data_IF_712270826920
#
_entry.id   IF_712270826920
#
_cell.length_a   1.000
_cell.length_b   1.000
_cell.length_c   1.000
_cell.angle_alpha   90.00
_cell.angle_beta   90.00
_cell.angle_gamma   90.00
#
_symmetry.space_group_name_H-M   'P 1'
#
loop_
_entity.id
_entity.type
_entity.pdbx_description
1 polymer ?
#
# COMPACT_ATOMS: atom_id res chain seq x y z
N UNK A 1 24.13 16.38 -9.39
CA UNK A 1 23.16 15.93 -10.21
C UNK A 1 22.32 15.09 -9.35
N UNK A 2 22.67 13.75 -8.46
CA UNK A 2 22.05 13.16 -7.72
C UNK A 2 21.29 13.72 -6.78
N UNK A 3 21.32 14.43 -6.18
CA UNK A 3 20.70 15.57 -4.86
C UNK A 3 20.01 16.05 -5.71
N UNK A 4 19.89 16.48 -7.06
CA UNK A 4 18.27 16.91 -7.39
C UNK A 4 17.33 16.20 -7.78
N UNK A 5 18.13 15.04 -7.88
CA UNK A 5 17.15 13.88 -8.68
C UNK A 5 16.80 13.13 -7.31
N UNK A 6 17.08 13.00 -6.39
CA UNK A 6 16.59 12.35 -4.78
C UNK A 6 15.42 13.37 -4.57
N UNK A 7 15.90 14.98 -4.48
CA UNK A 7 15.09 16.01 -4.05
C UNK A 7 13.40 15.80 -4.70
N UNK A 8 13.56 15.77 -6.37
CA UNK A 8 12.92 15.76 -7.26
C UNK A 8 11.75 14.40 -6.64
N UNK A 9 12.27 13.33 -6.90
CA UNK A 9 11.95 11.57 -6.16
C UNK A 9 10.93 12.35 -4.84
N UNK A 10 11.61 12.80 -3.61
CA UNK A 10 10.64 13.29 -2.61
C UNK A 10 9.70 14.43 -3.20
N UNK A 11 9.94 15.16 -3.91
CA UNK A 11 8.77 15.86 -4.21
C UNK A 11 7.45 15.40 -4.81
N UNK A 12 8.16 14.95 -5.95
CA UNK A 12 6.74 13.69 -6.57
C UNK A 12 5.55 12.98 -5.78
N UNK A 13 6.15 12.17 -5.28
CA UNK A 13 5.58 11.76 -3.74
C UNK A 13 4.86 12.53 -2.82
N UNK A 14 5.44 13.25 -2.11
CA UNK A 14 4.81 14.27 -1.62
C UNK A 14 3.36 15.23 -1.92
N UNK A 15 3.85 15.47 -3.02
CA UNK A 15 2.99 16.28 -4.13
C UNK A 15 1.70 14.93 -4.34
N UNK A 16 2.12 13.61 -5.03
CA UNK A 16 0.91 13.11 -4.77
C UNK A 16 0.41 12.38 -3.73
N UNK A 17 0.99 12.53 -2.61
CA UNK A 17 0.02 12.17 -1.24
C UNK A 17 -0.93 13.52 -1.00
N UNK A 18 -0.98 14.72 -0.93
CA UNK A 18 -0.72 16.19 -0.47
C UNK A 18 -2.18 15.87 -1.78
N UNK A 19 -2.10 15.46 -3.28
CA UNK A 19 -3.65 15.34 -4.21
C UNK A 19 -4.09 13.97 -4.04
N UNK A 20 -3.85 13.22 -3.52
CA UNK A 20 -4.59 11.91 -2.81
C UNK A 20 -5.11 12.22 -1.26
N UNK A 21 -4.95 13.41 -0.81
CA UNK A 21 -5.44 14.06 0.63
C UNK A 21 -6.59 14.81 0.13
N UNK A 22 -6.32 15.70 -0.63
CA UNK A 22 -7.15 16.84 -1.29
C UNK A 22 -8.53 15.85 -1.66
N UNK A 23 -8.09 14.91 -2.46
CA UNK A 23 -8.94 14.28 -3.26
C UNK A 23 -10.14 13.17 -2.49
N UNK A 24 -9.13 12.59 -1.23
CA UNK A 24 -9.82 11.80 0.03
C UNK A 24 -11.24 13.10 0.18
N UNK A 25 -10.83 14.13 0.91
CA UNK A 25 -11.39 15.24 1.34
C UNK A 25 -12.48 15.43 0.55
N UNK A 26 -12.52 15.74 -0.85
CA UNK A 26 -13.57 15.79 -2.26
C UNK A 26 -14.24 14.03 -1.89
N UNK A 27 -13.93 13.18 -1.40
CA UNK A 27 -14.89 12.30 -1.48
C UNK A 27 -15.77 12.37 -0.57
N UNK A 28 -15.60 13.29 0.31
CA UNK A 28 -16.58 13.21 1.47
C UNK A 28 -17.55 14.34 1.44
N UNK A 29 -17.11 15.34 0.54
CA UNK A 29 -17.26 17.09 0.32
C UNK A 29 -18.26 16.47 -0.81
N UNK A 30 -18.39 15.89 -1.85
CA UNK A 30 -19.33 15.45 -2.87
C UNK A 30 -20.78 15.27 -2.42
N UNK A 31 -20.70 13.34 -1.42
CA UNK A 31 -22.12 13.46 -0.83
C UNK A 31 -22.64 14.37 0.08
N UNK A 32 -21.66 14.90 0.98
CA UNK A 32 -22.52 16.03 1.82
C UNK A 32 -23.55 16.68 1.22
N UNK A 33 -22.42 17.70 0.55
CA UNK A 33 -23.60 18.52 -0.54
C UNK A 33 -24.67 17.87 -1.12
N UNK A 34 -23.99 16.99 -1.93
CA UNK A 34 -25.47 16.39 -2.51
C UNK A 34 -26.44 15.95 -1.73
N UNK A 35 -26.69 15.21 -0.45
CA UNK A 35 -27.46 15.34 0.18
C UNK A 35 -27.65 16.81 1.27
N UNK A 36 -27.15 17.94 0.93
CA UNK A 36 -27.62 18.68 1.63
C UNK A 36 -27.56 19.41 3.05
N UNK A 37 -26.19 18.39 3.36
CA UNK A 37 -25.59 18.80 4.70
C UNK A 37 -24.72 19.98 4.27
N UNK A 38 -24.92 21.21 5.60
CA UNK A 38 -24.40 22.34 5.19
C UNK A 38 -22.55 21.97 5.91
N UNK A 39 -21.77 22.76 5.09
CA UNK A 39 -20.36 22.33 4.83
C UNK A 39 -19.60 23.41 4.84
N UNK A 40 -18.64 23.93 5.96
CA UNK A 40 -18.44 25.10 6.28
C UNK A 40 -17.36 25.72 5.67
N UNK A 41 -16.20 24.34 5.93
CA UNK A 41 -14.89 24.17 5.75
C UNK A 41 -14.65 23.22 4.61
N UNK A 42 -13.79 23.17 3.91
CA UNK A 42 -12.64 22.36 3.21
C UNK A 42 -11.54 23.28 3.07
N UNK A 43 -10.40 22.05 4.24
CA UNK A 43 -9.23 22.34 3.95
C UNK A 43 -8.11 21.33 4.13
N UNK A 44 -7.18 21.58 3.29
CA UNK A 44 -6.27 20.58 2.87
C UNK A 44 -4.84 20.72 4.13
N UNK A 45 -4.15 20.01 4.92
CA UNK A 45 -3.53 20.48 5.58
C UNK A 45 -4.07 20.95 7.21
N UNK A 46 -3.13 20.95 8.30
CA UNK A 46 -3.39 21.89 9.72
C UNK A 46 -2.84 23.15 9.88
N UNK A 47 -2.90 23.45 11.08
CA UNK A 47 -2.28 24.85 11.53
C UNK A 47 -3.07 26.04 11.07
N UNK A 48 -2.26 27.15 10.75
CA UNK A 48 -2.26 28.25 9.75
C UNK A 48 -2.85 28.25 9.11
N UNK A 49 -3.76 28.50 8.16
CA UNK A 49 -4.17 29.18 6.63
C UNK A 49 -3.52 29.79 5.98
N UNK A 50 -2.51 29.54 5.22
CA UNK A 50 -1.19 29.84 4.36
C UNK A 50 -2.47 30.45 2.87
N UNK A 51 -3.76 29.91 2.66
CA UNK A 51 -4.06 30.66 1.63
C UNK A 51 -6.24 30.12 1.83
N UNK A 52 -6.54 30.76 1.46
CA UNK A 52 -7.99 30.10 1.72
C UNK A 52 -9.07 30.99 0.75
N UNK A 53 -10.27 30.68 0.12
CA UNK A 53 -11.59 31.49 -0.45
C UNK A 53 -12.54 30.78 -0.30
N UNK A 54 -13.75 31.80 0.52
CA UNK A 54 -14.93 31.67 0.28
C UNK A 54 -15.52 31.22 -0.98
N UNK A 55 -16.49 30.40 -1.09
CA UNK A 55 -17.42 30.32 -2.63
C UNK A 55 -18.50 29.54 -2.23
N UNK A 56 -19.40 30.42 -1.50
CA UNK A 56 -20.83 30.50 -1.60
C UNK A 56 -20.95 29.72 -0.08
N UNK A 57 -21.45 29.03 1.01
CA UNK A 57 -21.10 28.79 2.47
C UNK A 57 -19.85 27.59 3.02
N UNK A 58 -19.35 27.25 1.68
CA UNK A 58 -17.76 26.88 2.27
C UNK A 58 -16.82 27.58 1.75
N UNK A 59 -15.66 27.46 3.13
CA UNK A 59 -14.54 28.50 2.94
C UNK A 59 -13.42 27.26 2.26
N UNK A 60 -12.80 27.37 1.27
CA UNK A 60 -11.49 26.55 0.75
C UNK A 60 -10.14 26.97 1.07
N UNK A 61 -9.70 26.10 1.30
CA UNK A 61 -8.08 26.83 1.95
C UNK A 61 -7.13 25.34 1.99
N UNK A 62 -6.00 25.99 2.23
CA UNK A 62 -4.57 25.26 2.44
C UNK A 62 -3.92 25.91 3.45
N UNK A 63 -3.51 25.22 4.29
CA UNK A 63 -2.86 24.97 5.18
C UNK A 63 -1.31 24.81 5.59
N UNK A 64 -0.81 25.41 6.62
CA UNK A 64 0.89 25.03 6.50
C UNK A 64 1.67 23.69 6.70
N UNK A 65 0.61 23.03 7.45
CA UNK A 65 1.25 21.42 7.86
C UNK A 65 -0.08 20.64 6.88
N UNK A 66 0.75 20.42 5.02
CA UNK A 66 0.11 19.20 4.73
C UNK A 66 0.48 18.24 5.06
N UNK A 67 -0.21 17.41 6.14
CA UNK A 67 -0.29 16.31 7.20
C UNK A 67 -1.88 16.01 7.16
N UNK A 68 -2.37 16.02 5.87
CA UNK A 68 -4.26 15.68 6.21
C UNK A 68 -4.81 16.67 5.50
N UNK A 69 -6.22 16.72 5.87
CA UNK A 69 -7.00 17.04 5.64
C UNK A 69 -8.27 17.31 6.54
N UNK A 70 -9.54 18.34 6.33
CA UNK A 70 -10.52 17.99 6.70
C UNK A 70 -12.02 18.54 6.33
N UNK A 71 -12.73 18.08 6.63
CA UNK A 71 -13.85 18.83 5.59
C UNK A 71 -15.15 18.75 6.97
N UNK A 72 -15.27 20.16 7.21
CA UNK A 72 -16.12 20.77 8.31
C UNK A 72 -17.64 20.51 8.14
N UNK A 73 -18.23 19.78 8.84
CA UNK A 73 -20.00 19.36 8.69
C UNK A 73 -20.73 19.83 9.28
N UNK A 74 -21.27 20.81 9.44
CA UNK A 74 -22.07 20.59 10.70
C UNK A 74 -23.07 19.81 11.04
N UNK A 75 -23.21 19.62 12.14
CA UNK A 75 -24.04 18.48 12.89
C UNK A 75 -23.03 17.26 13.18
N UNK A 76 -22.03 16.90 13.31
CA UNK A 76 -21.14 15.80 13.44
C UNK A 76 -21.71 15.54 14.92
N UNK A 77 -21.98 15.96 16.12
CA UNK A 77 -22.31 15.79 17.16
C UNK A 77 -24.07 15.97 17.27
N UNK A 78 -24.55 14.63 17.79
CA UNK A 78 -25.82 15.05 17.65
C UNK A 78 -26.64 15.78 19.70
N UNK A 79 -26.99 16.84 19.77
CA UNK A 79 -27.53 17.29 21.15
C UNK A 79 -27.40 16.31 21.96
N UNK A 80 -27.34 16.77 23.26
CA UNK A 80 -27.54 15.23 24.52
C UNK A 80 -29.22 15.86 25.19
N UNK A 81 -29.23 14.77 24.75
CA UNK A 81 -31.15 14.05 25.32
C UNK A 81 -31.55 14.60 26.84
N UNK A 82 -30.49 15.32 27.37
CA UNK A 82 -31.00 15.95 29.03
C UNK A 82 -30.90 17.35 28.44
N UNK A 83 -30.73 17.64 27.29
CA UNK A 83 -30.49 19.91 26.83
C UNK A 83 -32.13 20.24 26.48
N UNK A 84 -32.30 18.89 26.08
CA UNK A 84 -34.19 19.02 25.06
C UNK A 84 -35.11 19.30 25.75
N UNK A 85 -35.32 18.57 26.95
CA UNK A 85 -36.06 18.75 28.18
C UNK A 85 -36.58 20.40 28.82
N UNK A 86 -35.09 20.96 29.05
CA UNK A 86 -35.61 22.49 30.30
C UNK A 86 -34.82 23.62 30.15
N UNK A 87 -34.04 23.55 28.70
CA UNK A 87 -33.71 25.21 28.18
C UNK A 87 -32.84 25.51 29.20
N UNK A 88 -31.97 24.74 30.16
CA UNK A 88 -31.12 25.38 31.08
C UNK A 88 -29.99 24.18 31.04
N UNK A 89 -28.98 24.43 30.48
CA UNK A 89 -27.61 23.99 30.65
C UNK A 89 -27.12 23.57 32.34
N UNK A 90 -27.87 22.47 32.42
CA UNK A 90 -27.60 22.28 33.64
C UNK A 90 -26.07 21.31 33.65
N UNK A 91 -24.67 21.67 33.16
CA UNK A 91 -23.38 21.13 33.08
C UNK A 91 -22.75 20.95 34.79
N UNK A 92 -23.18 20.12 35.84
CA UNK A 92 -22.17 19.87 36.98
C UNK A 92 -22.08 18.43 36.80
N UNK A 93 -21.05 17.93 35.68
CA UNK A 93 -20.39 16.78 35.89
C UNK A 93 -18.47 17.61 35.57
N UNK A 94 -17.93 16.77 36.97
CA UNK A 94 -16.44 16.95 37.47
C UNK A 94 -16.04 16.23 36.79
N UNK A 95 -16.04 15.43 35.80
CA UNK A 95 -15.64 14.41 35.37
C UNK A 95 -14.82 14.98 33.74
N UNK A 96 -13.54 15.46 33.71
CA UNK A 96 -12.70 16.01 32.54
C UNK A 96 -12.77 15.19 30.84
N UNK A 97 -13.53 13.98 31.03
CA UNK A 97 -14.10 12.98 29.89
C UNK A 97 -15.50 13.53 29.21
N UNK A 98 -16.55 13.86 30.16
CA UNK A 98 -17.83 14.59 30.24
C UNK A 98 -17.56 16.00 29.73
N UNK A 99 -16.75 16.60 30.29
CA UNK A 99 -16.51 17.91 30.05
C UNK A 99 -15.89 17.96 28.66
N UNK A 100 -14.80 17.31 28.23
CA UNK A 100 -14.40 17.31 26.75
C UNK A 100 -15.34 17.26 25.47
N UNK A 101 -16.60 16.17 25.90
CA UNK A 101 -17.85 16.09 25.04
C UNK A 101 -18.71 16.81 25.05
N UNK A 102 -18.55 17.97 26.73
CA UNK A 102 -19.91 19.18 26.28
C UNK A 102 -19.14 20.26 25.46
N UNK A 103 -17.57 20.52 25.85
CA UNK A 103 -17.14 21.21 25.18
C UNK A 103 -16.68 21.37 23.51
N UNK A 104 -16.71 20.02 23.15
CA UNK A 104 -17.00 20.04 21.48
C UNK A 104 -18.27 19.88 20.92
N UNK A 105 -19.23 19.13 21.95
CA UNK A 105 -20.61 19.98 21.40
C UNK A 105 -21.05 21.93 21.02
N UNK A 106 -20.41 22.36 22.18
CA UNK A 106 -20.73 23.71 22.10
C UNK A 106 -19.84 24.48 21.45
N UNK A 107 -18.59 23.94 21.24
CA UNK A 107 -18.07 24.36 19.38
C UNK A 107 -18.27 24.14 18.48
N UNK A 108 -19.28 23.03 18.41
CA UNK A 108 -20.78 22.76 17.36
C UNK A 108 -21.53 23.00 16.98
N UNK A 109 -21.88 23.61 18.03
CA UNK A 109 -22.91 24.28 18.17
C UNK A 109 -22.76 25.75 17.77
N UNK A 110 -21.86 26.36 18.45
CA UNK A 110 -21.75 27.91 18.17
C UNK A 110 -21.03 27.70 16.33
N UNK A 111 -21.10 27.17 15.55
CA UNK A 111 -21.16 26.92 13.84
C UNK A 111 -22.37 27.17 13.79
N UNK A 112 -23.72 26.70 14.47
CA UNK A 112 -25.14 26.63 13.48
C UNK A 112 -25.57 27.88 13.59
N UNK A 113 -26.66 28.09 12.24
CA UNK A 113 -27.29 29.37 11.42
C UNK A 113 -28.65 28.88 11.38
N UNK A 114 -29.36 30.09 11.96
CA UNK A 114 -30.87 29.68 11.57
C UNK A 114 -31.20 29.45 10.19
N UNK A 115 -32.16 28.01 10.41
CA UNK A 115 -32.16 27.30 9.24
C UNK A 115 -31.29 25.81 8.59
N UNK A 116 -30.41 25.69 9.59
CA UNK A 116 -29.65 24.31 9.49
C UNK A 116 -30.11 23.47 10.41
N UNK A 117 -31.39 23.10 10.75
CA UNK A 117 -31.75 21.85 11.63
C UNK A 117 -32.63 21.04 10.66
N UNK A 118 -32.61 21.33 9.34
CA UNK A 118 -32.73 19.91 8.35
C UNK A 118 -31.79 19.86 7.41
N UNK A 119 -30.07 20.58 8.08
CA UNK A 119 -28.92 20.44 7.38
C UNK A 119 -28.18 19.86 8.09
N UNK A 120 -28.02 19.25 9.15
CA UNK A 120 -27.41 18.70 10.10
C UNK A 120 -26.95 17.23 9.49
N UNK A 121 -25.55 16.99 9.84
CA UNK A 121 -24.94 15.38 9.37
C UNK A 121 -26.44 14.19 10.16
N UNK A 122 -26.11 14.44 11.43
CA UNK A 122 -26.58 13.49 12.38
C UNK A 122 -28.28 12.98 11.94
N UNK A 123 -28.94 14.25 11.52
CA UNK A 123 -30.38 13.54 10.81
C UNK A 123 -30.20 13.18 9.35
N UNK A 124 -29.41 13.13 8.84
CA UNK A 124 -29.35 12.16 7.62
C UNK A 124 -29.78 10.88 8.00
N UNK A 125 -30.35 9.92 7.56
CA UNK A 125 -30.43 8.57 7.22
C UNK A 125 -29.54 7.84 7.78
N UNK A 126 -29.36 6.56 7.94
CA UNK A 126 -27.87 5.79 8.16
C UNK A 126 -27.28 5.72 7.26
N UNK A 127 -27.85 5.36 5.78
CA UNK A 127 -27.22 4.76 4.55
C UNK A 127 -26.24 6.41 4.12
N UNK A 128 -27.36 7.30 3.67
CA UNK A 128 -26.66 8.47 3.40
C UNK A 128 -24.96 8.94 4.33
N UNK A 129 -25.18 8.69 5.60
CA UNK A 129 -24.49 9.14 6.52
C UNK A 129 -23.04 8.13 6.26
N UNK A 130 -23.44 7.01 6.20
CA UNK A 130 -22.45 5.84 5.52
C UNK A 130 -21.62 6.27 4.35
N UNK A 131 -22.72 6.23 3.15
CA UNK A 131 -22.07 7.28 1.90
C UNK A 131 -21.27 8.23 2.03
N UNK A 132 -21.29 9.44 3.04
CA UNK A 132 -20.65 10.19 3.21
C UNK A 132 -19.11 10.04 3.58
N UNK A 133 -19.36 9.03 4.95
CA UNK A 133 -17.97 8.44 5.09
C UNK A 133 -16.95 7.80 4.47
N UNK A 134 -17.84 6.62 3.85
CA UNK A 134 -17.12 5.65 2.99
C UNK A 134 -16.85 7.01 2.04
N UNK A 135 -16.98 7.95 1.57
CA UNK A 135 -16.42 8.68 0.27
C UNK A 135 -15.36 9.05 0.01
N UNK A 136 -14.38 9.46 1.04
CA UNK A 136 -12.94 9.71 1.16
C UNK A 136 -12.59 8.54 0.74
N UNK A 137 -12.34 6.79 1.82
CA UNK A 137 -12.07 5.65 1.46
C UNK A 137 -12.19 5.58 -0.01
N UNK A 138 -13.73 5.57 -0.73
CA UNK A 138 -13.67 5.09 -1.92
C UNK A 138 -12.80 5.97 -2.89
N UNK A 139 -12.45 6.82 -2.63
CA UNK A 139 -11.89 8.16 -3.64
C UNK A 139 -10.61 7.48 -3.54
N UNK A 140 -9.69 7.60 -2.33
CA UNK A 140 -8.52 6.41 -2.14
C UNK A 140 -8.13 5.08 -2.98
N UNK A 141 -9.66 4.27 -3.15
CA UNK A 141 -9.37 2.84 -3.58
C UNK A 141 -9.95 3.16 -4.70
N UNK A 142 -10.59 4.71 -5.56
CA UNK A 142 -10.09 4.76 -6.86
C UNK A 142 -9.34 5.23 -7.47
N UNK A 143 -8.49 6.43 -6.67
CA UNK A 143 -7.07 6.65 -7.15
C UNK A 143 -6.17 5.78 -7.25
N UNK A 144 -5.63 4.47 -6.16
CA UNK A 144 -5.41 3.44 -5.89
C UNK A 144 -5.58 2.65 -7.48
N UNK A 145 -6.46 2.37 -7.93
CA UNK A 145 -6.80 1.89 -8.88
C UNK A 145 -6.69 2.05 -10.41
N UNK A 146 -6.75 3.50 -10.88
CA UNK A 146 -6.54 4.21 -11.57
C UNK A 146 -4.77 4.08 -11.59
N UNK A 147 -3.84 4.59 -10.55
CA UNK A 147 -2.64 4.53 -10.38
C UNK A 147 -2.35 3.09 -10.80
N UNK A 148 -2.94 2.06 -10.45
CA UNK A 148 -2.76 0.59 -10.89
C UNK A 148 -2.70 0.10 -11.85
N UNK A 149 -3.96 0.90 -12.93
CA UNK A 149 -3.94 0.76 -14.20
C UNK A 149 -2.93 1.19 -15.29
N UNK A 150 -2.21 2.62 -14.87
CA UNK A 150 -1.56 3.50 -15.38
C UNK A 150 -0.25 2.44 -15.01
N UNK A 151 0.68 1.95 -14.19
CA UNK A 151 1.45 1.01 -13.79
C UNK A 151 1.46 0.12 -14.53
N UNK A 152 0.42 -0.45 -14.70
CA UNK A 152 -0.06 -2.12 -15.52
C UNK A 152 0.12 -2.08 -16.85
N UNK A 153 -0.52 -1.33 -17.23
CA UNK A 153 -0.82 -1.17 -18.89
C UNK A 153 0.13 -0.21 -19.67
N UNK A 154 0.21 0.85 -19.15
CA UNK A 154 1.55 2.04 -19.67
C UNK A 154 2.70 1.77 -19.29
N UNK A 155 3.62 1.66 -17.88
CA UNK A 155 4.83 1.45 -18.00
C UNK A 155 4.67 -0.49 -18.02
N UNK A 156 4.28 -1.11 -17.31
CA UNK A 156 4.52 -2.91 -17.12
C UNK A 156 4.80 -3.02 -16.41
N UNK A 157 4.99 -4.09 -15.58
CA UNK A 157 5.87 -4.58 -14.46
C UNK A 157 7.47 -5.68 -15.21
N UNK A 158 7.88 -5.38 -14.23
CA UNK A 158 9.20 -5.94 -14.59
C UNK A 158 9.09 -7.68 -14.66
N UNK A 159 9.40 -8.08 -15.57
CA UNK A 159 9.18 -9.91 -15.79
C UNK A 159 10.49 -10.13 -16.41
N UNK A 160 10.70 -11.68 -16.36
CA UNK A 160 11.69 -12.18 -16.59
C UNK A 160 11.10 -13.02 -17.71
N UNK A 161 12.26 -12.70 -19.15
CA UNK A 161 11.52 -13.09 -19.96
C UNK A 161 12.47 -14.06 -21.04
N UNK A 162 12.34 -14.73 -22.00
CA UNK A 162 13.17 -15.88 -22.10
C UNK A 162 13.98 -15.61 -23.38
N UNK A 163 14.42 -14.12 -23.15
CA UNK A 163 15.80 -13.63 -23.46
C UNK A 163 16.68 -13.67 -22.71
N UNK A 164 17.89 -14.32 -22.98
CA UNK A 164 19.09 -14.53 -22.63
C UNK A 164 20.10 -13.33 -21.87
N UNK A 165 19.82 -12.75 -20.53
CA UNK A 165 20.37 -11.98 -19.82
C UNK A 165 22.34 -12.46 -19.81
N UNK A 166 22.61 -13.38 -19.61
CA UNK A 166 23.64 -14.04 -19.36
C UNK A 166 23.84 -15.68 -19.44
N UNK A 167 24.82 -16.16 -20.14
CA UNK A 167 24.86 -17.21 -20.55
C UNK A 167 26.42 -17.66 -19.34
N UNK A 168 26.38 -18.52 -18.65
CA UNK A 168 27.45 -18.92 -17.61
C UNK A 168 28.04 -19.88 -18.93
N UNK A 169 29.72 -19.65 -18.48
CA UNK A 169 30.62 -20.47 -18.80
C UNK A 169 30.83 -22.41 -18.62
N UNK A 170 30.41 -21.80 -17.23
CA UNK A 170 30.49 -23.64 -16.22
C UNK A 170 29.47 -23.85 -15.35
N UNK A 171 29.14 -24.43 -14.69
CA UNK A 171 28.26 -24.75 -13.77
C UNK A 171 28.80 -24.71 -12.20
N UNK A 172 28.53 -23.72 -11.57
CA UNK A 172 28.91 -24.13 -10.17
C UNK A 172 27.99 -24.67 -9.59
N UNK A 173 28.27 -25.61 -8.50
CA UNK A 173 27.30 -26.41 -7.68
C UNK A 173 27.23 -25.27 -6.63
N UNK A 174 26.01 -25.40 -5.34
CA UNK A 174 25.60 -24.95 -4.34
C UNK A 174 26.62 -24.69 -3.57
N UNK A 175 27.17 -25.82 -3.09
CA UNK A 175 28.35 -25.96 -2.37
C UNK A 175 29.97 -25.21 -2.56
N UNK A 176 29.86 -25.08 -3.57
CA UNK A 176 31.15 -24.17 -4.69
C UNK A 176 30.78 -22.84 -4.21
N UNK A 177 29.63 -22.60 -4.38
CA UNK A 177 29.09 -21.39 -4.35
C UNK A 177 28.92 -20.46 -2.69
N UNK A 178 28.72 -21.45 -2.01
CA UNK A 178 28.53 -21.72 -0.82
C UNK A 178 30.12 -21.27 -0.03
N UNK A 179 30.99 -21.99 -0.44
CA UNK A 179 32.88 -21.79 0.21
C UNK A 179 33.43 -20.44 -0.81
N UNK A 180 32.20 -19.83 -1.78
CA UNK A 180 33.25 -18.30 -2.18
C UNK A 180 33.17 -18.18 -3.70
N UNK A 181 33.01 -19.39 -4.28
CA UNK A 181 33.13 -19.68 -5.62
C UNK A 181 32.59 -18.82 -6.65
N UNK A 182 33.24 -18.22 -7.12
CA UNK A 182 32.56 -17.16 -8.07
C UNK A 182 32.77 -17.00 -9.43
N UNK A 183 34.00 -17.43 -9.99
CA UNK A 183 34.83 -17.85 -11.18
C UNK A 183 35.01 -19.48 -11.56
N UNK A 184 34.58 -19.30 -12.90
CA UNK A 184 34.59 -20.80 -13.48
C UNK A 184 36.26 -21.06 -13.12
N UNK A 185 36.40 -22.77 -13.03
CA UNK A 185 38.06 -23.22 -12.95
C UNK A 185 37.99 -24.52 -14.20
N UNK A 186 39.04 -25.04 -14.68
CA UNK A 186 39.11 -26.18 -15.16
C UNK A 186 38.37 -27.53 -14.76
N UNK A 187 38.28 -27.27 -13.69
CA UNK A 187 37.52 -28.56 -13.02
C UNK A 187 36.12 -28.72 -13.09
N UNK A 188 35.27 -27.56 -13.20
CA UNK A 188 34.00 -27.15 -13.37
C UNK A 188 33.30 -27.57 -14.77
N UNK A 189 32.13 -28.55 -14.67
CA UNK A 189 31.79 -29.01 -15.67
C UNK A 189 30.77 -27.31 -16.80
N UNK A 190 31.19 -27.92 -17.99
CA UNK A 190 31.00 -26.53 -18.82
C UNK A 190 29.27 -26.75 -18.60
N UNK A 191 28.98 -25.78 -18.87
CA UNK A 191 27.39 -25.31 -18.84
C UNK A 191 26.34 -25.56 -20.34
N UNK A 192 25.63 -26.29 -20.23
CA UNK A 192 24.86 -26.92 -21.37
C UNK A 192 24.27 -25.64 -22.62
N UNK A 193 24.00 -24.40 -22.15
CA UNK A 193 23.96 -23.36 -22.69
C UNK A 193 24.87 -22.76 -23.72
N UNK A 194 25.98 -22.85 -22.77
CA UNK A 194 27.62 -22.24 -23.52
C UNK A 194 27.82 -23.31 -24.72
N UNK A 195 27.92 -24.73 -24.48
CA UNK A 195 28.44 -25.59 -25.39
C UNK A 195 27.64 -25.84 -26.52
N UNK A 196 26.16 -25.46 -26.32
CA UNK A 196 25.14 -25.30 -27.57
C UNK A 196 25.24 -24.42 -27.99
N UNK A 197 26.23 -23.31 -27.95
CA UNK A 197 26.70 -21.77 -28.38
C UNK A 197 25.28 -20.71 -28.53
N UNK A 198 24.87 -20.72 -27.42
CA UNK A 198 23.87 -20.05 -27.12
C UNK A 198 24.52 -18.67 -26.26
N UNK A 199 24.11 -17.39 -26.80
CA UNK A 199 24.74 -16.26 -26.30
C UNK A 199 23.78 -15.37 -25.22
N UNK A 200 24.08 -14.60 -24.58
CA UNK A 200 23.76 -13.28 -24.24
C UNK A 200 23.10 -12.22 -25.43
N UNK A 201 21.34 -12.05 -25.34
CA UNK A 201 21.01 -11.64 -26.31
C UNK A 201 19.88 -12.55 -26.90
N UNK A 202 19.83 -13.43 -26.88
CA UNK A 202 19.11 -14.98 -27.68
C UNK A 202 18.06 -15.11 -27.06
N UNK A 203 16.67 -14.77 -27.83
CA UNK A 203 15.32 -15.64 -27.19
C UNK A 203 15.22 -16.87 -27.41
N UNK A 204 14.31 -17.82 -26.47
CA UNK A 204 14.06 -19.22 -26.52
C UNK A 204 13.09 -18.75 -26.93
N UNK A 205 13.02 -19.56 -28.09
CA UNK A 205 10.97 -19.32 -28.79
C UNK A 205 10.61 -20.67 -28.79
N UNK A 206 11.38 -21.69 -28.53
CA UNK A 206 10.93 -23.08 -28.13
C UNK A 206 11.69 -23.86 -27.46
N UNK A 207 11.57 -25.11 -26.94
CA UNK A 207 12.32 -25.88 -25.69
C UNK A 207 11.05 -27.46 -26.13
N UNK A 208 12.35 -28.50 -26.54
CA UNK A 208 11.66 -29.86 -26.67
C UNK A 208 10.48 -30.32 -27.40
N UNK A 209 10.96 -29.21 -28.90
CA UNK A 209 9.86 -28.92 -30.30
C UNK A 209 8.55 -28.34 -29.72
N UNK A 210 8.15 -27.89 -28.45
CA UNK A 210 6.99 -27.15 -28.63
C UNK A 210 7.58 -25.45 -27.59
N UNK A 211 6.61 -24.54 -28.45
CA UNK A 211 6.58 -23.35 -28.27
C UNK A 211 6.50 -22.76 -26.50
N UNK A 212 7.60 -22.20 -26.20
CA UNK A 212 7.92 -21.26 -25.02
C UNK A 212 6.79 -20.21 -24.76
N UNK A 213 5.55 -20.23 -23.10
CA UNK A 213 4.84 -19.03 -23.24
C UNK A 213 5.62 -18.61 -21.90
N UNK A 214 6.79 -17.90 -21.90
CA UNK A 214 7.53 -16.79 -20.92
C UNK A 214 8.51 -17.82 -20.33
N UNK A 215 8.76 -17.04 -19.27
CA UNK A 215 10.35 -17.64 -18.30
C UNK A 215 10.20 -18.40 -17.87
N UNK A 216 8.90 -18.82 -16.82
CA UNK A 216 8.15 -19.70 -16.00
C UNK A 216 8.06 -21.39 -16.86
N UNK A 217 7.80 -21.19 -18.09
CA UNK A 217 7.44 -22.30 -18.67
C UNK A 217 8.43 -22.69 -18.97
N UNK A 218 9.57 -21.97 -19.60
CA UNK A 218 10.64 -22.01 -19.97
C UNK A 218 11.30 -23.54 -18.89
N UNK A 219 11.72 -22.23 -17.69
CA UNK A 219 12.14 -22.80 -16.40
C UNK A 219 11.66 -24.19 -15.99
N UNK A 220 10.56 -24.76 -16.11
CA UNK A 220 9.49 -25.24 -15.82
C UNK A 220 10.62 -26.86 -16.76
N UNK A 221 10.00 -26.59 -18.15
CA UNK A 221 10.77 -27.63 -19.30
C UNK A 221 11.70 -28.00 -18.59
N UNK A 222 12.97 -26.79 -18.64
CA UNK A 222 14.12 -27.01 -18.22
C UNK A 222 14.35 -28.04 -17.11
N UNK A 223 14.01 -27.86 -16.03
CA UNK A 223 13.97 -28.56 -14.68
C UNK A 223 13.86 -30.13 -14.72
N UNK A 224 12.87 -30.17 -15.87
CA UNK A 224 11.94 -31.91 -16.26
C UNK A 224 12.95 -32.26 -17.46
N UNK A 225 13.53 -31.42 -17.97
CA UNK A 225 14.63 -32.50 -18.96
C UNK A 225 15.76 -33.13 -18.53
N UNK A 226 16.42 -32.87 -17.46
CA UNK A 226 17.50 -32.79 -17.09
C UNK A 226 17.67 -34.23 -17.56
N UNK A 227 19.42 -34.39 -18.10
CA UNK A 227 20.25 -35.58 -18.57
C UNK A 227 19.34 -35.80 -20.31
N UNK A 228 18.54 -34.95 -20.70
CA UNK A 228 17.85 -35.52 -22.05
C UNK A 228 18.07 -34.68 -22.94
N UNK A 229 18.17 -35.50 -24.32
CA UNK A 229 18.98 -34.09 -25.33
C UNK A 229 17.76 -33.97 -25.94
N UNK A 230 17.28 -32.50 -25.92
CA UNK A 230 16.10 -31.74 -26.51
C UNK A 230 16.94 -30.68 -27.67
N UNK A 231 15.57 -30.92 -28.75
CA UNK A 231 15.83 -29.60 -29.48
C UNK A 231 15.40 -28.35 -28.53
N UNK A 232 16.49 -26.88 -28.88
CA UNK A 232 15.96 -26.00 -28.51
C UNK A 232 15.61 -24.69 -29.98
N UNK A 233 14.54 -24.04 -29.88
CA UNK A 233 14.97 -23.44 -30.93
C UNK A 233 14.88 -21.65 -30.27
N UNK A 234 15.39 -20.60 -30.99
CA UNK A 234 15.93 -19.23 -30.29
C UNK A 234 16.19 -18.49 -31.77
N UNK A 235 15.71 -17.52 -31.09
CA UNK A 235 16.48 -15.87 -32.66
C UNK A 235 17.40 -15.41 -31.65
N UNK A 236 18.56 -15.48 -32.68
CA UNK A 236 19.05 -14.12 -32.62
C UNK A 236 19.16 -12.91 -33.60
N UNK A 237 19.36 -11.54 -33.40
CA UNK A 237 19.90 -11.09 -34.37
C UNK A 237 18.14 -10.74 -35.26
N UNK A 238 17.05 -11.55 -35.00
CA UNK A 238 15.85 -11.29 -35.82
C UNK A 238 16.09 -12.87 -36.88
N UNK A 239 16.95 -13.40 -36.61
CA UNK A 239 16.79 -14.97 -37.35
C UNK A 239 16.51 -16.17 -36.76
N UNK A 240 15.91 -16.89 -36.85
CA UNK A 240 15.15 -17.96 -35.88
C UNK A 240 16.64 -19.13 -36.18
N UNK A 241 17.25 -20.04 -35.01
CA UNK A 241 18.26 -21.03 -35.18
C UNK A 241 17.53 -22.30 -34.70
N UNK A 242 18.51 -22.99 -34.36
CA UNK A 242 18.13 -24.51 -33.40
C UNK A 242 19.62 -25.11 -33.10
N UNK A 243 19.08 -25.41 -32.21
CA UNK A 243 20.53 -26.22 -31.32
C UNK A 243 19.82 -27.58 -30.39
N UNK A 244 21.03 -28.05 -29.83
CA UNK A 244 20.41 -29.24 -29.34
C UNK A 244 20.68 -29.06 -27.82
N UNK A 245 20.22 -29.19 -26.65
CA UNK A 245 20.66 -28.94 -25.18
C UNK A 245 20.56 -29.85 -24.42
N UNK A 246 21.35 -30.35 -23.68
CA UNK A 246 21.17 -31.78 -22.73
C UNK A 246 21.88 -31.04 -21.16
N UNK A 247 20.16 -30.36 -20.40
CA UNK A 247 20.71 -29.91 -19.31
C UNK A 247 21.27 -30.93 -18.48
N UNK A 248 22.16 -30.30 -17.39
CA UNK A 248 22.74 -31.49 -16.31
C UNK A 248 21.94 -30.96 -15.56
N UNK A 249 22.08 -32.43 -14.68
CA UNK A 249 21.40 -32.60 -13.69
C UNK A 249 22.35 -31.93 -12.09
N UNK A 250 21.93 -31.06 -11.72
CA UNK A 250 22.39 -30.47 -10.84
C UNK A 250 21.13 -30.16 -9.09
N UNK A 251 21.92 -30.60 -8.21
CA UNK A 251 21.05 -29.96 -7.21
C UNK A 251 20.88 -28.20 -6.58
N UNK A 252 19.51 -28.14 -6.70
CA UNK A 252 19.41 -26.80 -6.32
C UNK A 252 18.92 -26.60 -5.10
N UNK A 253 18.45 -25.09 -4.45
CA UNK A 253 17.77 -25.19 -3.62
C UNK A 253 15.62 -25.24 -4.26
N UNK A 254 15.20 -25.43 -3.26
CA UNK A 254 14.18 -25.32 -3.53
C UNK A 254 13.28 -23.98 -2.90
N UNK A 255 12.89 -22.61 -3.69
CA UNK A 255 12.00 -21.71 -3.42
C UNK A 255 10.70 -21.95 -2.94
N UNK A 256 10.24 -20.93 -2.38
CA UNK A 256 8.92 -21.13 -2.17
C UNK A 256 8.47 -19.72 -3.21
N UNK A 257 6.86 -19.32 -3.25
CA UNK A 257 6.05 -18.69 -4.21
C UNK A 257 7.08 -17.17 -4.27
N UNK A 258 7.44 -16.72 -3.12
CA UNK A 258 8.17 -15.89 -2.81
C UNK A 258 9.84 -15.23 -3.14
N UNK A 259 9.98 -16.64 -3.82
CA UNK A 259 11.70 -16.76 -4.41
C UNK A 259 12.43 -17.35 -3.27
N UNK A 260 12.28 -16.82 -1.70
CA UNK A 260 13.04 -17.66 -0.86
C UNK A 260 13.02 -18.93 -0.59
N UNK A 261 14.27 -19.47 0.07
CA UNK A 261 14.61 -20.98 -0.19
C UNK A 261 13.94 -21.91 1.23
N UNK A 262 13.10 -22.97 0.59
CA UNK A 262 12.70 -23.49 1.53
C UNK A 262 13.88 -24.27 2.53
N UNK A 263 13.54 -23.82 3.82
CA UNK A 263 14.79 -24.90 4.96
C UNK A 263 13.84 -25.64 5.74
N UNK A 264 14.88 -26.91 6.03
CA UNK A 264 14.19 -27.98 6.76
C UNK A 264 14.09 -27.60 8.19
N UNK A 265 13.61 -28.75 8.77
CA UNK A 265 13.26 -27.89 9.97
C UNK A 265 14.79 -28.00 11.22
N UNK A 266 15.69 -28.28 10.67
CA UNK A 266 17.29 -27.70 10.95
C UNK A 266 17.50 -26.61 10.89
N UNK A 267 17.01 -25.84 9.74
CA UNK A 267 17.21 -24.62 9.13
C UNK A 267 18.23 -24.71 7.76
N UNK A 268 18.50 -25.71 7.15
CA UNK A 268 19.01 -25.98 5.87
C UNK A 268 18.04 -26.02 4.70
N UNK A 269 18.81 -25.27 3.62
CA UNK A 269 17.74 -25.15 2.77
C UNK A 269 17.72 -26.66 2.05
N UNK A 270 16.59 -26.65 1.62
CA UNK A 270 16.17 -28.15 1.13
C UNK A 270 16.53 -28.13 -0.39
N UNK A 271 17.22 -29.06 -0.71
CA UNK A 271 17.63 -28.91 -2.23
C UNK A 271 16.95 -30.18 -3.11
N UNK A 272 16.86 -30.01 -4.18
CA UNK A 272 16.17 -30.88 -5.40
C UNK A 272 17.02 -31.23 -6.68
N UNK A 273 16.91 -32.00 -7.06
CA UNK A 273 18.14 -32.59 -8.19
C UNK A 273 16.79 -31.97 -9.63
N UNK A 274 17.35 -31.21 -10.14
CA UNK A 274 16.57 -30.38 -11.67
C UNK A 274 17.79 -30.50 -12.49
N UNK A 275 17.34 -30.27 -13.81
CA UNK A 275 18.26 -29.92 -14.88
C UNK A 275 18.11 -28.38 -15.07
N UNK A 276 19.55 -28.23 -15.00
CA UNK A 276 20.28 -27.22 -15.49
C UNK A 276 20.93 -26.44 -16.98
N UNK A 277 20.80 -25.26 -17.38
CA UNK A 277 21.57 -24.86 -18.59
C UNK A 277 22.59 -23.85 -18.48
N UNK A 278 22.63 -23.49 -17.03
CA UNK A 278 24.11 -22.08 -16.79
C UNK A 278 23.18 -20.66 -18.27
N UNK A 279 21.63 -20.53 -17.74
CA UNK A 279 21.34 -19.37 -18.11
C UNK A 279 20.34 -18.04 -17.44
N UNK A 280 20.94 -17.04 -17.38
CA UNK A 280 20.16 -16.22 -16.77
C UNK A 280 18.80 -15.34 -17.67
N UNK A 281 17.58 -15.29 -17.40
CA UNK A 281 16.67 -14.50 -17.72
C UNK A 281 16.71 -12.91 -18.01
N UNK A 282 16.63 -12.61 -19.11
CA UNK A 282 16.37 -10.89 -19.39
C UNK A 282 15.19 -10.29 -18.23
N UNK A 283 15.70 -9.56 -17.76
CA UNK A 283 14.10 -8.69 -16.84
C UNK A 283 13.88 -7.62 -18.18
N UNK A 284 12.64 -7.67 -18.75
CA UNK A 284 12.38 -6.63 -19.02
C UNK A 284 10.89 -6.16 -18.72
N UNK A 285 10.50 -4.76 -19.20
CA UNK A 285 9.26 -4.30 -18.86
C UNK A 285 7.97 -5.03 -19.63
N UNK A 286 6.79 -5.63 -19.36
CA UNK A 286 5.47 -6.22 -19.89
C UNK A 286 4.77 -5.50 -19.47
N UNK A 287 4.02 -4.76 -20.92
CA UNK A 287 2.88 -4.26 -20.29
C UNK A 287 1.26 -5.17 -20.05
N UNK A 288 1.08 -5.45 -18.95
CA UNK A 288 0.04 -6.39 -18.88
C UNK A 288 -1.64 -6.00 -19.39
N UNK A 289 -2.58 -6.61 -19.34
CA UNK A 289 -3.79 -6.37 -19.58
C UNK A 289 -4.33 -6.17 -18.90
N UNK A 290 -5.71 -5.25 -18.71
CA UNK A 290 -6.60 -4.42 -17.86
C UNK A 290 -7.10 -5.50 -17.05
N UNK A 291 -7.04 -6.60 -17.25
CA UNK A 291 -8.32 -7.76 -16.66
C UNK A 291 -7.08 -8.21 -15.82
N UNK A 292 -5.95 -7.94 -15.85
CA UNK A 292 -4.82 -7.34 -13.88
C UNK A 292 -4.69 -6.94 -13.40
N UNK A 293 -5.31 -5.66 -13.57
CA UNK A 293 -5.51 -4.98 -12.60
C UNK A 293 -6.09 -4.76 -11.59
N UNK A 294 -7.32 -5.57 -11.22
CA UNK A 294 -8.35 -5.88 -10.14
C UNK A 294 -7.57 -7.07 -8.99
N UNK A 295 -6.93 -7.98 -9.59
CA UNK A 295 -6.17 -8.61 -9.42
C UNK A 295 -5.08 -8.41 -8.41
N UNK A 296 -4.28 -7.66 -8.88
CA UNK A 296 -3.45 -6.62 -8.70
C UNK A 296 -3.40 -6.05 -7.31
N UNK A 297 -4.53 -5.03 -7.68
CA UNK A 297 -5.45 -4.11 -6.38
C UNK A 297 -5.62 -5.07 -5.25
N UNK A 298 -6.11 -5.98 -5.68
CA UNK A 298 -6.71 -6.99 -5.00
C UNK A 298 -5.99 -7.97 -3.91
N UNK A 299 -4.52 -8.31 -4.43
CA UNK A 299 -3.48 -8.92 -3.47
C UNK A 299 -2.82 -7.82 -2.91
N UNK A 300 -2.63 -6.75 -3.44
CA UNK A 300 -2.18 -5.96 -2.72
C UNK A 300 -3.07 -4.97 -1.87
N UNK A 301 -4.07 -5.00 -1.59
CA UNK A 301 -4.86 -4.84 -0.63
C UNK A 301 -4.96 -5.86 0.82
N UNK A 302 -4.86 -7.61 0.01
CA UNK A 302 -4.39 -8.09 1.12
C UNK A 302 -3.39 -8.39 1.87
N UNK A 303 -2.38 -7.64 0.98
CA UNK A 303 -1.23 -7.33 1.79
C UNK A 303 -1.13 -6.48 2.75
N UNK A 304 -1.76 -5.60 2.69
CA UNK A 304 -1.66 -4.41 3.39
C UNK A 304 -2.53 -4.37 4.55
N UNK A 305 -3.93 -5.45 4.07
CA UNK A 305 -5.26 -5.55 5.31
C UNK A 305 -3.82 -6.78 6.23
N UNK A 306 -3.09 -7.60 5.70
CA UNK A 306 -2.33 -8.50 6.70
C UNK A 306 -1.46 -7.86 7.41
N UNK A 307 -0.65 -6.67 7.34
CA UNK A 307 -0.02 -5.73 8.18
C UNK A 307 -0.69 -5.00 8.75
N UNK A 308 -1.97 -4.29 8.65
CA UNK A 308 -2.64 -4.13 9.40
C UNK A 308 -3.32 -4.68 10.72
N UNK A 309 -3.51 -6.21 10.18
CA UNK A 309 -4.18 -7.06 11.39
C UNK A 309 -3.07 -7.30 12.70
N UNK A 310 -1.49 -7.71 11.74
CA UNK A 310 -0.97 -7.76 13.12
C UNK A 310 0.11 -6.84 12.80
N UNK A 311 -0.40 -5.35 12.90
CA UNK A 311 0.30 -4.08 13.54
C UNK A 311 0.86 -4.25 14.61
N UNK A 312 0.14 -4.66 15.81
CA UNK A 312 0.75 -4.05 17.29
C UNK A 312 1.50 -5.20 17.20
N UNK A 313 2.03 -6.56 16.69
CA UNK A 313 3.65 -7.00 16.89
C UNK A 313 4.36 -6.33 15.81
N UNK A 314 4.24 -6.20 14.35
CA UNK A 314 5.07 -5.14 13.52
C UNK A 314 5.10 -3.70 14.09
N UNK A 315 4.54 -3.56 15.25
CA UNK A 315 5.25 -1.80 15.99
C UNK A 315 6.03 -2.40 17.01
N UNK A 316 6.12 -3.62 17.68
CA UNK A 316 7.04 -4.05 18.62
C UNK A 316 8.15 -4.64 17.95
N UNK A 317 8.43 -4.71 16.80
CA UNK A 317 9.54 -5.26 16.37
C UNK A 317 10.50 -3.98 15.66
N UNK A 318 9.69 -3.35 14.76
CA UNK A 318 9.96 -1.96 14.85
C UNK A 318 10.89 -1.22 15.96
N UNK A 319 10.36 -1.34 17.09
CA UNK A 319 10.83 -0.97 18.28
C UNK A 319 11.77 -1.69 19.01
N UNK A 320 11.92 -3.08 19.03
CA UNK A 320 12.71 -3.71 19.26
C UNK A 320 14.57 -3.33 18.36
N UNK A 321 14.04 -3.39 17.06
CA UNK A 321 14.72 -3.41 15.75
C UNK A 321 15.62 -2.07 16.01
N UNK A 322 15.01 -0.24 16.41
CA UNK A 322 15.17 0.39 16.21
C UNK A 322 16.14 0.63 17.80
N UNK A 323 16.05 -0.16 18.41
CA UNK A 323 16.61 -0.06 20.21
C UNK A 323 17.81 -0.82 20.79
N UNK A 324 17.94 -2.36 19.72
CA UNK A 324 18.38 -3.09 19.27
C UNK A 324 19.67 -2.87 18.25
N UNK A 325 20.66 -3.94 18.30
CA UNK A 325 21.41 -4.94 17.28
C UNK A 325 21.01 -5.53 16.05
N UNK A 326 19.42 -5.48 16.57
CA UNK A 326 18.50 -6.63 15.37
C UNK A 326 18.84 -5.47 14.08
N UNK A 327 18.35 -6.22 12.77
CA UNK A 327 18.73 -5.53 11.66
C UNK A 327 16.55 -5.64 11.31
N UNK A 328 15.92 -4.27 10.84
CA UNK A 328 14.75 -3.89 10.73
C UNK A 328 14.35 -4.70 9.01
N UNK A 329 13.07 -5.74 9.97
CA UNK A 329 12.50 -6.19 8.55
C UNK A 329 12.14 -5.06 7.42
N UNK A 330 12.80 -5.58 5.99
CA UNK A 330 12.52 -5.22 4.80
C UNK A 330 10.38 -4.83 4.58
N UNK A 331 9.93 -5.69 4.98
CA UNK A 331 8.28 -5.42 4.94
C UNK A 331 7.92 -4.76 6.05
N UNK A 332 8.63 -4.65 6.89
CA UNK A 332 8.01 -3.38 7.55
C UNK A 332 7.02 -2.21 7.85
N UNK A 333 6.02 -2.04 8.82
CA UNK A 333 5.88 -0.41 8.35
C UNK A 333 6.58 0.44 8.31
N UNK A 334 6.70 1.33 7.55
CA UNK A 334 7.58 2.88 7.04
C UNK A 334 6.63 3.75 6.99
N UNK A 335 7.22 5.19 7.92
CA UNK A 335 6.51 6.15 7.93
C UNK A 335 6.96 6.92 6.60
N UNK A 336 6.18 8.15 6.64
CA UNK A 336 6.13 9.38 5.38
C UNK A 336 7.39 10.00 5.06
N UNK A 337 8.30 9.79 6.24
CA UNK A 337 9.66 9.92 5.81
C UNK A 337 10.76 8.85 5.72
N UNK A 338 10.30 7.42 5.42
CA UNK A 338 10.72 6.29 4.90
C UNK A 338 10.12 6.19 3.36
N UNK A 339 8.65 6.35 3.26
CA UNK A 339 8.37 6.69 1.67
C UNK A 339 9.15 7.57 1.16
N UNK A 340 9.49 9.06 1.80
CA UNK A 340 10.04 10.08 0.98
C UNK A 340 11.51 9.52 0.53
N UNK A 341 12.52 9.27 1.66
CA UNK A 341 13.46 8.50 1.52
C UNK A 341 14.09 7.67 0.02
N UNK A 342 12.85 6.65 0.40
CA UNK A 342 12.50 5.60 -0.79
C UNK A 342 12.53 6.36 -2.20
N UNK A 343 11.51 6.91 -2.06
CA UNK A 343 11.21 7.97 -3.42
C UNK A 343 12.79 8.78 -3.65
N UNK A 344 13.63 8.99 -2.55
CA UNK A 344 14.39 10.02 -3.10
C UNK A 344 15.55 9.04 -3.80
N UNK A 345 16.14 7.75 -3.12
CA UNK A 345 16.79 6.80 -3.40
C UNK A 345 16.79 5.87 -4.85
N UNK A 346 15.69 5.49 -5.14
CA UNK A 346 15.19 5.08 -6.63
C UNK A 346 15.07 6.69 -7.52
N UNK A 347 14.85 7.71 -7.38
CA UNK A 347 15.38 8.33 -8.17
C UNK A 347 16.49 9.27 -8.41
N UNK A 348 17.73 8.45 -7.34
CA UNK A 348 18.64 9.17 -7.77
C UNK A 348 19.81 7.76 -8.31
N UNK A 349 19.36 6.53 -8.71
CA UNK A 349 19.91 5.88 -9.05
C UNK A 349 20.22 6.17 -10.51
N UNK A 350 21.86 5.80 -10.45
CA UNK A 350 21.76 6.11 -12.31
C UNK A 350 22.03 5.00 -13.18
N UNK A 351 21.86 3.90 -13.14
CA UNK A 351 21.62 2.90 -13.85
C UNK A 351 20.49 2.34 -14.31
N UNK A 352 19.60 2.54 -13.42
CA UNK A 352 17.97 2.61 -13.78
C UNK A 352 17.34 3.53 -14.38
N UNK A 353 16.41 3.39 -16.01
CA UNK A 353 16.08 3.83 -16.55
C UNK A 353 14.70 5.09 -15.95
N UNK A 354 14.61 6.12 -16.66
CA UNK A 354 13.41 7.11 -16.10
C UNK A 354 12.66 6.63 -15.97
N UNK A 355 11.66 5.98 -17.15
CA UNK A 355 10.37 5.13 -17.27
C UNK A 355 10.55 4.19 -15.71
N UNK A 356 11.26 3.03 -15.60
CA UNK A 356 11.05 3.00 -14.26
C UNK A 356 11.05 3.46 -13.31
N UNK A 357 12.37 4.38 -12.85
CA UNK A 357 11.86 5.35 -11.91
C UNK A 357 10.19 5.89 -11.38
N UNK A 358 10.22 6.61 -12.48
CA UNK A 358 8.75 7.43 -12.76
C UNK A 358 7.57 6.05 -12.53
N UNK A 359 8.07 4.56 -12.67
CA UNK A 359 6.64 3.76 -13.00
C UNK A 359 6.74 3.46 -11.70
N UNK A 360 7.48 3.16 -10.34
CA UNK A 360 8.43 2.42 -9.33
C UNK A 360 7.58 3.86 -8.19
N UNK A 361 7.72 5.33 -8.62
CA UNK A 361 7.18 6.44 -7.74
C UNK A 361 5.66 6.24 -7.97
N UNK A 362 4.61 6.08 -9.47
CA UNK A 362 3.61 5.95 -9.62
C UNK A 362 2.91 4.59 -8.69
N UNK A 363 3.77 3.10 -8.70
CA UNK A 363 3.47 2.24 -7.83
C UNK A 363 3.15 2.68 -6.41
N UNK A 364 4.62 3.56 -6.05
CA UNK A 364 4.50 3.77 -4.24
C UNK A 364 3.13 4.84 -4.00
N UNK A 365 2.85 5.99 -4.79
CA UNK A 365 1.25 6.89 -4.66
C UNK A 365 0.18 5.35 -4.64
N UNK A 366 0.36 4.95 -5.53
CA UNK A 366 -0.48 3.77 -5.98
C UNK A 366 -0.85 2.62 -4.22
N UNK A 367 -0.12 2.52 -3.68
CA UNK A 367 0.39 1.65 -2.64
C UNK A 367 -0.10 2.06 -1.53
N UNK A 368 0.07 3.71 -1.33
CA UNK A 368 -0.20 4.27 -0.07
C UNK A 368 -1.41 4.83 -0.36
N UNK A 369 -2.40 5.14 -1.85
CA UNK A 369 -3.83 5.29 -1.64
C UNK A 369 -4.25 3.93 -1.12
N UNK A 370 -4.24 2.54 -1.73
CA UNK A 370 -4.85 1.79 -1.25
C UNK A 370 -4.46 1.33 0.54
N UNK A 371 -3.18 1.71 1.38
CA UNK A 371 -3.11 1.91 2.61
C UNK A 371 -3.82 2.77 3.33
N UNK A 372 -3.97 4.04 2.44
CA UNK A 372 -5.12 4.95 3.48
C UNK A 372 -6.65 4.51 3.38
N UNK A 373 -6.94 4.05 2.40
CA UNK A 373 -8.30 3.09 2.31
C UNK A 373 -8.41 1.86 3.18
N UNK A 374 -7.23 1.17 3.38
CA UNK A 374 -7.77 -0.04 4.07
C UNK A 374 -7.37 0.67 5.57
N UNK A 375 -6.78 1.40 6.04
CA UNK A 375 -6.70 2.23 7.89
C UNK A 375 -7.93 3.11 7.89
N UNK A 376 -8.54 3.41 6.90
CA UNK A 376 -9.35 4.29 7.10
C UNK A 376 -10.99 3.62 6.91
N UNK A 377 -11.00 2.42 6.92
CA UNK A 377 -12.28 1.37 7.23
C UNK A 377 -11.85 0.75 8.55
N UNK A 378 -10.87 1.13 8.87
CA UNK A 378 -10.61 0.61 10.44
C UNK A 378 -12.01 1.25 11.83
N UNK A 379 -12.21 0.54 12.37
CA UNK A 379 -14.01 0.84 13.19
C UNK A 379 -13.20 1.31 14.16
N UNK A 380 -12.27 2.31 13.96
CA UNK A 380 -11.84 3.25 15.42
C UNK A 380 -12.16 4.42 14.91
N UNK A 381 -12.39 5.69 15.94
CA UNK A 381 -12.50 6.72 16.19
C UNK A 381 -10.59 7.81 16.07
N UNK A 382 -10.05 8.14 15.39
CA UNK A 382 -11.07 9.54 14.83
C UNK A 382 -10.69 8.90 13.03
N UNK A 383 -10.62 7.12 13.13
CA UNK A 383 -10.66 6.97 11.26
C UNK A 383 -11.91 6.99 10.63
N UNK A 384 -12.72 7.19 9.53
CA UNK A 384 -13.82 7.11 8.96
C UNK A 384 -14.72 5.49 9.17
N UNK A 385 -13.93 4.79 9.34
CA UNK A 385 -14.88 3.42 9.82
C UNK A 385 -14.84 3.65 11.41
N UNK A 386 -14.55 4.33 11.77
CA UNK A 386 -15.46 4.59 13.59
C UNK A 386 -17.12 5.48 13.42
N UNK A 387 -16.75 6.51 12.60
CA UNK A 387 -17.88 6.77 12.16
C UNK A 387 -19.31 5.66 11.28
N UNK A 388 -18.39 5.24 10.34
CA UNK A 388 -18.99 3.80 9.72
C UNK A 388 -19.71 2.95 10.60
N UNK A 389 -19.12 2.24 11.35
CA UNK A 389 -19.70 1.54 12.68
C UNK A 389 -20.57 2.42 13.83
N UNK A 390 -20.30 3.46 14.11
CA UNK A 390 -21.23 4.39 14.95
C UNK A 390 -22.82 4.58 14.05
N UNK A 391 -22.43 4.29 12.77
CA UNK A 391 -24.34 4.78 12.18
C UNK A 391 -24.42 3.13 11.92
N UNK A 392 -23.58 2.04 11.56
CA UNK A 392 -24.33 0.70 11.62
C UNK A 392 -24.78 0.44 12.98
N UNK A 393 -24.24 0.98 14.14
CA UNK A 393 -24.45 0.04 15.50
C UNK A 393 -25.71 1.06 15.54
N UNK A 394 -25.86 2.30 15.62
CA UNK A 394 -27.48 3.22 15.74
C UNK A 394 -28.61 2.61 14.70
N UNK A 395 -28.21 1.95 13.51
CA UNK A 395 -28.88 1.24 12.42
C UNK A 395 -29.23 -0.16 13.37
N UNK A 396 -28.45 -0.62 14.04
CA UNK A 396 -28.26 -1.97 14.63
C UNK A 396 -29.57 -1.93 15.73
N UNK A 397 -29.22 -0.85 16.70
CA UNK A 397 -30.48 -0.28 17.76
C UNK A 397 -31.37 -0.29 17.50
N UNK A 398 -31.97 0.76 16.51
CA UNK A 398 -32.82 1.29 16.38
C UNK A 398 -34.16 0.07 15.82
N UNK A 399 -33.28 -1.35 14.55
CA UNK A 399 -33.68 -2.30 14.33
C UNK A 399 -34.57 -3.31 15.95
N UNK A 400 -33.55 -3.25 16.73
CA UNK A 400 -33.62 -4.16 17.60
C UNK A 400 -34.76 -3.41 18.98
N UNK A 401 -34.32 -2.82 18.68
CA UNK A 401 -35.77 -1.22 19.25
C UNK A 401 -37.13 -2.05 18.70
N UNK A 402 -36.84 -1.21 17.10
CA UNK A 402 -38.83 -2.03 16.37
C UNK A 402 -39.21 -3.23 16.88
N UNK A 403 -37.94 -3.99 16.69
CA UNK A 403 -38.53 -5.45 17.24
C UNK A 403 -38.91 -5.76 18.31
N UNK A 404 -38.65 -5.60 19.29
CA UNK A 404 -38.97 -5.41 20.25
C UNK A 404 -40.05 -4.49 21.16
N UNK A 405 -40.94 -3.87 20.08
CA UNK A 405 -41.65 -2.42 20.38
C UNK A 405 -41.30 -1.62 21.59
N UNK A 406 -39.93 -0.77 21.34
CA UNK A 406 -39.13 -0.22 22.60
C UNK A 406 -39.11 1.27 21.84
N UNK A 407 -39.50 1.94 22.61
CA UNK A 407 -38.80 3.51 22.03
C UNK A 407 -37.70 3.47 20.95
N UNK A 408 -37.60 4.11 20.41
CA UNK A 408 -36.85 4.62 19.57
C UNK A 408 -35.32 4.80 20.47
N UNK A 409 -34.12 4.45 20.18
CA UNK A 409 -33.03 4.90 21.41
C UNK A 409 -32.10 5.92 20.77
N UNK A 410 -32.79 7.19 20.04
CA UNK A 410 -31.83 8.22 19.32
C UNK A 410 -30.71 7.93 19.02
N UNK A 411 -30.38 9.16 18.20
CA UNK A 411 -28.57 9.01 17.85
C UNK A 411 -27.82 8.37 18.67
N UNK A 412 -26.71 8.14 18.01
CA UNK A 412 -25.76 7.59 18.40
C UNK A 412 -24.78 8.78 18.58
N UNK A 413 -24.46 9.16 20.40
CA UNK A 413 -23.46 10.22 20.63
C UNK A 413 -22.47 9.80 20.53
N UNK A 414 -21.59 10.40 19.45
CA UNK A 414 -20.25 10.00 19.03
C UNK A 414 -18.95 11.04 19.92
N UNK A 415 -19.78 11.83 20.89
CA UNK A 415 -18.98 12.72 21.43
C UNK A 415 -18.90 11.93 22.95
N UNK A 416 -19.67 11.27 23.23
CA UNK A 416 -19.12 9.61 24.06
C UNK A 416 -18.04 9.40 23.92
N UNK A 417 -17.35 8.85 22.79
CA UNK A 417 -16.49 8.08 22.49
C UNK A 417 -15.22 9.06 22.03
N UNK A 418 -15.37 10.42 22.88
CA UNK A 418 -14.41 11.36 22.62
C UNK A 418 -13.12 10.84 23.18
N UNK A 419 -13.48 9.98 24.60
CA UNK A 419 -11.74 9.85 25.25
C UNK A 419 -10.93 8.59 24.87
N UNK A 420 -11.80 8.10 24.18
CA UNK A 420 -11.31 6.78 23.66
C UNK A 420 -10.88 6.88 22.14
N UNK A 421 -11.25 8.46 21.28
CA UNK A 421 -10.57 8.50 20.15
C UNK A 421 -9.13 9.20 20.72
N UNK A 422 -8.94 10.14 22.04
CA UNK A 422 -8.51 10.56 22.29
C UNK A 422 -7.01 9.65 22.25
N UNK A 423 -7.07 8.38 23.17
CA UNK A 423 -6.35 7.39 23.63
C UNK A 423 -5.95 6.59 22.21
N UNK A 424 -6.30 6.46 20.94
CA UNK A 424 -6.26 6.08 20.07
C UNK A 424 -5.05 6.98 19.17
N UNK A 425 -5.90 8.36 19.32
CA UNK A 425 -5.47 9.37 18.52
C UNK A 425 -3.73 9.41 19.59
N UNK A 426 -3.30 9.17 20.31
CA UNK A 426 -2.36 9.61 21.07
C UNK A 426 -1.50 8.12 20.54
N UNK A 427 -1.97 7.10 20.69
CA UNK A 427 -0.95 5.31 20.21
C UNK A 427 -0.70 5.98 18.17
N UNK A 428 -1.50 6.08 17.70
CA UNK A 428 -1.22 6.92 16.26
C UNK A 428 -0.21 7.43 16.47
N UNK A 429 -0.35 9.12 17.50
CA UNK A 429 0.72 9.47 17.37
C UNK A 429 2.28 9.17 17.40
N UNK A 430 2.24 8.27 18.44
CA UNK A 430 3.60 7.44 19.32
C UNK A 430 4.06 6.77 18.19
N UNK A 431 3.00 6.01 17.81
CA UNK A 431 3.70 4.65 16.36
C UNK A 431 4.10 5.54 15.40
N UNK A 432 3.49 6.86 14.86
CA UNK A 432 3.92 7.74 14.03
C UNK A 432 5.90 7.96 14.28
N UNK A 433 5.64 8.73 15.51
CA UNK A 433 7.06 9.46 16.04
C UNK A 433 7.99 7.94 15.89
N UNK A 434 7.97 6.99 16.47
CA UNK A 434 8.59 5.81 16.37
C UNK A 434 9.15 5.22 14.90
N UNK A 435 8.08 5.34 14.24
CA UNK A 435 8.55 4.43 12.81
C UNK A 435 8.83 5.90 12.05
N UNK A 436 9.21 7.37 11.95
CA UNK A 436 9.88 8.33 12.00
C UNK A 436 11.39 8.10 12.31
N UNK A 437 11.27 8.05 13.68
CA UNK A 437 12.80 7.62 14.35
C UNK A 437 13.15 6.23 13.78
N UNK A 438 12.63 5.70 13.96
CA UNK A 438 13.32 4.25 13.14
C UNK A 438 13.52 4.36 11.57
N UNK A 439 13.34 5.02 10.93
CA UNK A 439 13.45 5.33 9.60
C UNK A 439 15.08 6.34 9.22
N UNK A 440 15.28 6.77 10.52
CA UNK A 440 15.89 7.98 10.76
C UNK A 440 17.35 7.23 10.95
N UNK A 441 17.25 6.36 11.83
CA UNK A 441 18.23 5.67 12.47
C UNK A 441 18.75 4.36 12.44
N UNK A 442 17.58 3.72 11.83
CA UNK A 442 17.40 2.28 10.86
C UNK A 442 16.90 2.07 9.75
N UNK A 443 17.14 2.71 8.84
CA UNK A 443 16.22 2.95 7.71
C UNK A 443 16.48 1.88 6.57
N UNK A 444 15.33 1.12 6.54
CA UNK A 444 14.93 -0.07 5.44
C UNK A 444 15.72 0.47 3.92
N UNK A 445 16.78 -0.18 3.84
CA UNK A 445 17.47 -0.25 2.38
C UNK A 445 17.09 -1.80 1.86
N UNK A 446 16.74 -1.12 0.17
CA UNK A 446 16.01 -1.84 -0.79
C UNK A 446 17.25 -2.31 -2.06
N UNK A 447 18.62 -1.69 -1.27
CA UNK A 447 19.34 -1.70 -2.54
C UNK A 447 20.56 -2.85 -1.99
N UNK A 448 20.29 -3.44 -0.79
CA UNK A 448 21.71 -4.00 -0.41
C UNK A 448 21.90 -5.22 -0.82
#
# INVERSE_FOLDING_TARGET
MTVLLFILGVLFVAVGIAVSIALHEVGHLVPAKAFKVRVTQYMIGFGPTVFSRRRGETEYGVKALPLGGYVSMVGMYPPNKADDADGTVRSSSTGMFQQLATDARAAAAEQLQPGDENRMFYNLPIWKRIIVMLGGPFMNLLIGVVLFAVLLMGFGTAQSTTRLAEVNQCVITSDQAAQGQTECTDADPAAPAYEAGLLPGDTITAFDGQPVDGWNDLSARIKEAAGRSVPVTYVRDGVEQDTMITPLLTERPVTDDDGAPVTDDAGNPVTKEVGFIGVAAATELVRQPGTEVLPAVGDNLRSIAGVVINLPQRVVDVAQAAFSSEERDPNGPISVVGVGRIAGEISALEEVPVASKVATLVGLVASVNLALFVFNLIPLLPLDGGHVAGALWEGLRRRIAKLFKRPDPGHFDLAKMLPVTYVVFALLMGMSVLLIYADIVKPVSLFN
#
